data_IF_981764282892
#
_entry.id   IF_981764282892
#
_cell.length_a   1.000
_cell.length_b   1.000
_cell.length_c   1.000
_cell.angle_alpha   90.00
_cell.angle_beta   90.00
_cell.angle_gamma   90.00
#
_symmetry.space_group_name_H-M   'P 1'
#
loop_
_entity.id
_entity.type
_entity.pdbx_description
1 polymer ?
#
# COMPACT_ATOMS: atom_id res chain seq x y z
N UNK A 1 41.37 -56.05 6.76
CA UNK A 1 41.44 -54.40 6.82
C UNK A 1 40.28 -53.77 5.89
N UNK A 2 39.27 -53.59 6.31
CA UNK A 2 37.69 -53.06 5.94
C UNK A 2 36.99 -52.06 6.59
N UNK A 3 37.65 -51.00 7.53
CA UNK A 3 37.11 -50.28 8.35
C UNK A 3 37.34 -48.56 7.70
N UNK A 4 38.19 -48.40 7.09
CA UNK A 4 38.72 -47.17 6.52
C UNK A 4 37.51 -46.57 5.57
N UNK A 5 36.52 -46.70 4.68
CA UNK A 5 36.06 -47.07 3.55
C UNK A 5 34.73 -46.23 4.35
N UNK A 6 34.43 -46.59 5.25
CA UNK A 6 32.83 -46.10 6.30
C UNK A 6 33.01 -44.40 6.71
N UNK A 7 34.62 -44.17 7.05
CA UNK A 7 34.23 -42.72 7.62
C UNK A 7 34.39 -42.01 6.62
N UNK A 8 35.13 -42.52 5.54
CA UNK A 8 35.18 -41.36 4.33
C UNK A 8 34.15 -41.30 3.74
N UNK A 9 33.13 -41.94 3.73
CA UNK A 9 32.03 -42.12 3.11
C UNK A 9 30.47 -41.01 3.61
N UNK A 10 30.60 -41.31 5.19
CA UNK A 10 30.00 -40.31 6.11
C UNK A 10 30.98 -38.65 5.68
N UNK A 11 31.62 -38.66 5.96
CA UNK A 11 32.12 -37.24 5.69
C UNK A 11 31.60 -36.49 4.75
N UNK A 12 31.99 -37.19 3.44
CA UNK A 12 30.80 -36.83 1.87
C UNK A 12 29.47 -36.38 2.32
N UNK A 13 29.32 -37.31 2.83
CA UNK A 13 27.20 -36.71 3.54
C UNK A 13 27.32 -35.99 4.28
N UNK A 14 28.08 -35.38 4.88
CA UNK A 14 27.76 -34.19 5.97
C UNK A 14 28.44 -32.88 5.61
N UNK A 15 29.20 -32.77 4.15
CA UNK A 15 29.42 -31.70 3.43
C UNK A 15 28.95 -31.10 2.56
N UNK A 16 27.70 -32.11 2.30
CA UNK A 16 26.66 -31.41 1.43
C UNK A 16 25.37 -31.27 1.90
N UNK A 17 25.48 -31.28 3.42
CA UNK A 17 23.86 -30.63 3.79
C UNK A 17 24.20 -29.09 4.54
N UNK A 18 25.12 -28.88 4.08
CA UNK A 18 25.61 -26.85 4.79
C UNK A 18 25.69 -26.08 3.88
N UNK A 19 25.33 -26.54 2.56
CA UNK A 19 24.30 -25.64 1.72
C UNK A 19 23.01 -25.52 1.76
N UNK A 20 22.35 -24.83 1.69
CA UNK A 20 20.87 -24.47 1.71
C UNK A 20 20.56 -24.21 3.03
N UNK A 21 20.89 -23.65 4.22
CA UNK A 21 19.66 -23.24 4.80
C UNK A 21 19.19 -22.24 4.15
N UNK A 22 17.88 -22.56 3.67
CA UNK A 22 17.11 -21.37 3.29
C UNK A 22 16.55 -19.80 4.27
N UNK A 23 17.16 -19.64 4.55
CA UNK A 23 17.54 -18.60 5.90
C UNK A 23 15.81 -17.81 5.09
N UNK A 24 14.63 -17.78 4.97
CA UNK A 24 13.83 -17.25 4.99
C UNK A 24 13.71 -16.22 5.70
N UNK A 25 14.25 -14.99 5.58
CA UNK A 25 14.10 -13.68 6.59
C UNK A 25 12.21 -13.51 5.68
N UNK A 26 11.41 -13.86 5.86
CA UNK A 26 10.13 -13.22 6.30
C UNK A 26 10.87 -11.79 7.25
N UNK A 27 11.04 -10.87 5.94
CA UNK A 27 11.78 -9.29 6.64
C UNK A 27 10.02 -8.75 6.89
N UNK A 28 10.25 -8.73 8.24
CA UNK A 28 9.12 -7.42 8.87
C UNK A 28 9.28 -6.70 8.33
N UNK A 29 8.46 -6.63 6.95
CA UNK A 29 8.75 -4.64 6.62
C UNK A 29 7.42 -3.88 7.37
N UNK A 30 7.89 -3.73 8.31
CA UNK A 30 6.88 -2.45 9.11
C UNK A 30 7.02 -1.25 8.16
N UNK A 31 6.02 -0.92 8.95
CA UNK A 31 5.61 0.26 7.95
C UNK A 31 5.19 0.22 6.28
N UNK A 32 4.09 0.30 5.93
CA UNK A 32 3.45 0.16 4.40
C UNK A 32 4.58 2.19 3.99
N UNK A 33 5.46 1.89 3.23
CA UNK A 33 5.91 3.21 2.64
C UNK A 33 5.43 4.13 1.82
N UNK A 34 4.13 3.16 1.65
CA UNK A 34 2.83 3.91 1.11
C UNK A 34 2.41 4.88 2.16
N UNK A 35 2.36 6.75 1.64
CA UNK A 35 1.90 7.60 2.54
C UNK A 35 1.24 8.00 1.41
N UNK A 36 -0.37 7.75 1.58
CA UNK A 36 -1.72 9.03 0.95
C UNK A 36 -2.14 9.95 1.59
N UNK A 37 -1.67 10.34 2.78
CA UNK A 37 -2.38 11.25 3.93
C UNK A 37 -1.94 12.69 2.99
N UNK A 38 -3.76 13.63 2.91
CA UNK A 38 -3.27 14.57 2.34
C UNK A 38 -3.51 14.42 0.60
N UNK A 39 -3.40 13.30 0.13
CA UNK A 39 -3.56 13.13 -1.08
C UNK A 39 -5.09 13.15 -1.43
N UNK A 40 -5.83 13.62 -2.76
CA UNK A 40 -7.07 12.85 -3.21
C UNK A 40 -7.15 11.37 -3.49
N UNK A 41 -8.29 11.01 -3.68
CA UNK A 41 -8.57 9.23 -4.06
C UNK A 41 -7.39 9.03 -5.38
N UNK A 42 -7.85 9.99 -6.21
CA UNK A 42 -7.73 10.02 -7.51
C UNK A 42 -5.82 10.23 -8.10
N UNK A 43 -5.49 10.89 -6.64
CA UNK A 43 -4.01 11.29 -6.77
C UNK A 43 -2.99 10.17 -6.39
N UNK A 44 -3.86 9.77 -4.99
CA UNK A 44 -3.54 8.28 -4.56
C UNK A 44 -3.53 6.96 -5.61
N UNK A 45 -4.57 6.76 -6.29
CA UNK A 45 -4.82 5.90 -7.58
C UNK A 45 -3.88 6.13 -8.46
N UNK A 46 -3.60 7.25 -8.96
CA UNK A 46 -2.36 7.12 -10.43
C UNK A 46 -1.23 6.98 -9.28
N UNK A 47 -0.93 7.23 -8.40
CA UNK A 47 0.72 6.73 -7.76
C UNK A 47 0.98 5.55 -7.48
N UNK A 48 -0.36 5.13 -6.81
CA UNK A 48 -0.13 3.40 -6.25
C UNK A 48 -1.15 2.56 -6.56
N UNK A 49 -2.44 3.15 -7.24
CA UNK A 49 -3.46 2.34 -7.47
C UNK A 49 -2.86 1.35 -9.05
N UNK A 50 -4.05 0.60 -9.56
CA UNK A 50 -4.06 -0.16 -10.81
C UNK A 50 -3.61 0.77 -11.69
N UNK A 51 -3.64 2.31 -12.12
CA UNK A 51 -3.14 2.83 -13.09
C UNK A 51 -2.06 3.30 -13.46
N UNK A 52 -1.22 3.05 -12.02
CA UNK A 52 0.14 3.22 -11.54
C UNK A 52 0.91 2.52 -12.51
N UNK A 53 0.47 1.49 -12.81
CA UNK A 53 1.91 0.41 -13.65
C UNK A 53 2.83 -0.41 -12.50
N UNK A 54 2.27 -0.29 -11.34
CA UNK A 54 3.19 -0.85 -10.23
C UNK A 54 2.64 -2.49 -10.26
N UNK A 55 3.37 -3.33 -10.11
CA UNK A 55 3.68 -5.01 -9.87
C UNK A 55 2.50 -4.96 -8.57
N UNK A 56 2.73 -4.25 -7.49
CA UNK A 56 1.52 -4.98 -6.65
C UNK A 56 0.91 -3.72 -6.58
N UNK A 57 -0.04 -3.44 -7.14
CA UNK A 57 -0.89 -1.70 -6.91
C UNK A 57 -1.90 -2.16 -5.79
N UNK A 58 -2.18 -1.11 -5.20
CA UNK A 58 -3.22 -0.64 -4.32
C UNK A 58 -4.76 -0.26 -4.26
N UNK A 59 -5.76 -0.65 -4.00
CA UNK A 59 -6.98 -0.31 -4.05
C UNK A 59 -7.39 0.12 -2.75
N UNK A 60 -7.43 1.05 -2.92
CA UNK A 60 -8.12 1.83 -1.81
C UNK A 60 -9.67 2.19 -1.49
N UNK A 61 -10.33 1.54 -0.41
CA UNK A 61 -11.60 1.07 0.52
C UNK A 61 -11.30 2.37 1.37
N UNK A 62 -12.19 3.26 1.28
CA UNK A 62 -13.26 4.52 1.72
C UNK A 62 -14.05 3.98 2.79
N UNK A 63 -13.39 3.77 4.13
CA UNK A 63 -14.34 3.48 5.06
C UNK A 63 -14.77 4.52 5.90
N UNK A 64 -14.75 5.77 6.03
CA UNK A 64 -15.17 7.05 6.82
C UNK A 64 -15.21 8.34 5.51
N UNK A 65 -16.33 8.82 5.51
CA UNK A 65 -16.29 9.82 4.84
C UNK A 65 -16.51 11.23 6.08
N UNK A 66 -15.91 12.35 5.96
CA UNK A 66 -16.09 13.48 6.98
C UNK A 66 -16.43 15.04 6.75
N UNK A 67 -16.60 15.88 7.02
CA UNK A 67 -16.54 17.49 6.57
C UNK A 67 -18.15 17.42 5.99
N UNK A 68 -18.09 19.20 5.57
CA UNK A 68 -19.49 18.90 4.58
C UNK A 68 -18.63 18.87 2.51
N UNK A 69 -19.44 18.34 2.67
CA UNK A 69 -19.65 17.87 1.10
C UNK A 69 -19.86 18.99 -0.06
N UNK A 70 -21.07 19.59 0.72
CA UNK A 70 -21.63 20.75 -0.07
C UNK A 70 -21.08 21.41 -1.05
N UNK A 71 -21.14 21.69 -1.79
CA UNK A 71 -20.36 22.77 -2.93
C UNK A 71 -21.23 23.81 -2.93
N UNK A 72 -20.89 25.21 -2.82
CA UNK A 72 -21.89 26.34 -2.46
C UNK A 72 -21.16 27.27 -3.88
N UNK A 73 -22.17 27.57 -4.11
CA UNK A 73 -22.22 29.38 -5.47
C UNK A 73 -21.21 30.06 -4.89
N UNK A 74 -20.25 30.73 -5.45
CA UNK A 74 -19.04 31.42 -4.98
C UNK A 74 -19.26 32.66 -5.91
N UNK A 75 -19.62 33.95 -5.38
CA UNK A 75 -20.37 34.60 -6.31
C UNK A 75 -19.33 35.92 -6.74
N UNK A 76 -17.88 35.50 -6.59
CA UNK A 76 -16.82 36.38 -6.47
C UNK A 76 -16.23 36.35 -8.01
N UNK A 77 -16.74 35.42 -8.72
CA UNK A 77 -15.89 35.52 -10.37
C UNK A 77 -16.74 34.80 -11.53
N UNK A 78 -18.33 35.03 -10.96
CA UNK A 78 -19.14 34.72 -12.36
C UNK A 78 -19.69 32.85 -11.25
N UNK A 79 -20.97 32.77 -11.74
CA UNK A 79 -21.77 31.74 -10.96
C UNK A 79 -20.69 30.81 -10.50
N UNK A 80 -19.54 29.98 -10.52
CA UNK A 80 -19.29 29.24 -10.36
C UNK A 80 -19.57 28.44 -9.13
N UNK A 81 -19.47 26.97 -8.82
CA UNK A 81 -20.09 26.65 -7.92
C UNK A 81 -18.54 25.88 -7.39
N UNK A 82 -18.42 26.33 -6.17
CA UNK A 82 -16.76 26.10 -5.77
C UNK A 82 -17.19 24.09 -4.63
N UNK A 83 -16.64 23.30 -4.77
CA UNK A 83 -16.41 22.39 -4.48
C UNK A 83 -15.46 22.10 -2.90
N UNK A 84 -15.74 21.86 -1.61
CA UNK A 84 -14.50 21.29 -0.84
C UNK A 84 -13.72 19.98 -1.47
N UNK A 85 -12.43 20.22 -1.31
CA UNK A 85 -11.80 19.10 -2.16
C UNK A 85 -11.96 17.67 -0.82
N UNK A 86 -11.70 16.72 -1.79
CA UNK A 86 -12.18 15.15 -0.87
C UNK A 86 -11.01 15.07 -0.19
N UNK A 87 -10.18 14.99 0.29
CA UNK A 87 -8.74 14.15 0.50
C UNK A 87 -8.48 13.39 1.56
N UNK A 88 -7.70 12.32 1.79
CA UNK A 88 -7.07 11.50 2.53
C UNK A 88 -6.61 11.78 3.91
N UNK A 89 -7.37 11.43 5.01
CA UNK A 89 -6.75 12.60 6.76
C UNK A 89 -6.33 11.19 7.24
N UNK A 90 -7.10 9.83 7.02
CA UNK A 90 -6.03 9.23 7.58
C UNK A 90 -5.83 7.54 6.67
N UNK A 91 -4.71 6.93 7.01
CA UNK A 91 -5.03 5.72 6.46
C UNK A 91 -4.45 4.63 7.51
N UNK A 92 -5.05 3.61 7.31
CA UNK A 92 -4.82 1.89 7.86
C UNK A 92 -3.32 1.55 7.68
N UNK A 93 -2.66 1.27 8.94
CA UNK A 93 -1.50 1.16 8.86
C UNK A 93 -1.58 -0.71 8.41
N UNK A 94 -2.75 -1.23 7.81
CA UNK A 94 -2.42 -2.79 7.49
C UNK A 94 -3.26 -2.10 6.04
N UNK A 95 -2.01 -3.05 5.11
CA UNK A 95 -2.39 -3.71 3.97
C UNK A 95 -3.14 -4.96 4.26
N UNK A 96 -4.21 -5.13 3.35
CA UNK A 96 -4.53 -6.78 3.35
C UNK A 96 -4.34 -7.14 1.88
N UNK A 97 -3.62 -8.09 1.48
CA UNK A 97 -3.09 -8.69 0.24
C UNK A 97 -4.23 -9.44 -0.28
N UNK A 98 -4.18 -9.16 -1.46
CA UNK A 98 -5.67 -9.82 -2.33
C UNK A 98 -4.92 -10.70 -3.07
N UNK A 99 -6.10 -11.94 -3.60
CA UNK A 99 -5.56 -13.44 -4.05
C UNK A 99 -5.43 -12.79 -5.68
N UNK A 100 -6.07 -11.45 -6.41
CA UNK A 100 -5.08 -11.31 -7.88
C UNK A 100 -3.70 -10.59 -7.57
N UNK A 101 -3.10 -10.20 -7.02
CA UNK A 101 -2.09 -9.89 -6.63
C UNK A 101 -2.06 -8.38 -6.34
N UNK A 102 -3.59 -7.44 -6.18
CA UNK A 102 -2.88 -6.36 -5.65
C UNK A 102 -3.23 -6.29 -4.22
N UNK A 103 -3.09 -5.17 -3.45
CA UNK A 103 -3.19 -4.79 -1.89
C UNK A 103 -4.91 -3.81 -1.70
N UNK A 104 -5.50 -4.04 -1.04
CA UNK A 104 -6.20 -3.10 -0.33
C UNK A 104 -5.79 -2.27 0.84
N UNK A 105 -5.90 -1.15 0.63
CA UNK A 105 -5.61 -0.35 2.26
C UNK A 105 -7.08 0.62 2.36
N UNK A 106 -7.28 0.52 4.01
CA UNK A 106 -8.48 1.69 4.42
C UNK A 106 -7.93 2.58 4.29
N UNK A 107 -8.79 3.75 4.11
CA UNK A 107 -8.65 5.07 4.16
C UNK A 107 -9.87 5.98 4.51
N UNK A 108 -9.93 7.02 5.87
CA UNK A 108 -10.42 8.02 6.09
C UNK A 108 -10.91 9.26 5.33
N UNK A 109 -11.62 9.47 4.52
CA UNK A 109 -11.68 10.79 3.70
C UNK A 109 -12.44 11.71 4.53
N UNK A 110 -11.78 13.41 4.36
CA UNK A 110 -12.32 14.19 4.51
C UNK A 110 -12.47 15.60 3.97
N UNK A 111 -13.21 15.97 3.43
CA UNK A 111 -13.63 17.59 2.59
C UNK A 111 -13.05 18.73 2.82
N UNK A 112 -12.38 19.03 2.79
CA UNK A 112 -11.66 20.14 3.45
C UNK A 112 -12.51 21.59 2.73
N UNK A 113 -12.88 22.06 3.97
CA UNK A 113 -13.65 23.48 3.49
C UNK A 113 -12.62 24.95 3.16
N UNK A 114 -11.58 24.42 3.41
CA UNK A 114 -10.23 25.11 2.93
C UNK A 114 -10.07 25.21 1.41
N UNK A 115 -9.85 23.92 1.22
CA UNK A 115 -9.48 23.86 -0.10
C UNK A 115 -10.58 23.75 -0.94
N UNK A 116 -10.58 24.37 -1.95
CA UNK A 116 -12.33 24.68 -2.91
C UNK A 116 -11.82 23.82 -4.38
N UNK A 117 -12.19 23.08 -5.03
CA UNK A 117 -11.90 22.67 -5.99
C UNK A 117 -13.45 23.24 -7.41
N UNK A 118 -13.25 24.17 -8.42
CA UNK A 118 -13.79 24.61 -8.89
C UNK A 118 -14.83 23.75 -10.26
N UNK A 119 -15.86 23.39 -10.70
CA UNK A 119 -16.38 23.07 -11.69
C UNK A 119 -16.60 24.25 -12.45
#
# INVERSE_FOLDING_TARGET
MKKNNLILALAVFAASSVVWVSTSFATWQNESLINVEGLTLEEAAQKYGVESGSSHPVIFEVNTQSGQKDCRLVVATGSSEACPTAKIFYQSSKLTSNFDGTSTMRVDVYYDVNELTYE
#
